data_IF_683416150373
#
_entry.id   IF_683416150373
#
_cell.length_a   1.000
_cell.length_b   1.000
_cell.length_c   1.000
_cell.angle_alpha   90.00
_cell.angle_beta   90.00
_cell.angle_gamma   90.00
#
_symmetry.space_group_name_H-M   'P 1'
#
loop_
_entity.id
_entity.type
_entity.pdbx_description
1 polymer ?
#
# COMPACT_ATOMS: atom_id res chain seq x y z
N UNK A 1 -34.09 22.48 -41.14
CA UNK A 1 -32.58 21.93 -40.41
C UNK A 1 -33.21 21.55 -39.57
N UNK A 2 -32.79 22.21 -38.05
CA UNK A 2 -32.61 21.98 -36.77
C UNK A 2 -34.13 20.73 -36.56
N UNK A 3 -35.31 20.49 -37.22
CA UNK A 3 -35.81 19.58 -37.06
C UNK A 3 -35.67 18.17 -37.47
N UNK A 4 -35.12 17.70 -38.73
CA UNK A 4 -34.35 17.08 -38.94
C UNK A 4 -33.57 16.30 -38.31
N UNK A 5 -32.43 17.39 -37.93
CA UNK A 5 -31.23 16.71 -36.91
C UNK A 5 -31.57 16.46 -35.41
N UNK A 6 -32.73 17.10 -34.90
CA UNK A 6 -33.15 16.61 -33.50
C UNK A 6 -34.24 15.19 -34.12
N UNK A 7 -34.54 15.06 -34.97
CA UNK A 7 -35.25 13.75 -35.52
C UNK A 7 -34.18 12.49 -35.27
N UNK A 8 -33.11 12.95 -36.27
CA UNK A 8 -31.45 12.22 -36.08
C UNK A 8 -31.39 11.68 -34.91
N UNK A 9 -31.33 12.78 -34.22
CA UNK A 9 -30.46 12.51 -32.55
C UNK A 9 -31.48 11.89 -31.71
N UNK A 10 -32.74 11.90 -32.04
CA UNK A 10 -34.26 10.52 -31.12
C UNK A 10 -33.85 9.62 -31.60
N UNK A 11 -33.36 9.49 -33.11
CA UNK A 11 -33.08 7.93 -33.60
C UNK A 11 -31.61 7.39 -33.21
N UNK A 12 -30.78 8.25 -32.34
CA UNK A 12 -29.38 7.46 -31.63
C UNK A 12 -29.48 7.61 -30.16
N UNK A 13 -30.95 6.84 -30.24
CA UNK A 13 -30.57 6.84 -28.06
C UNK A 13 -30.06 5.47 -27.59
N UNK A 14 -28.93 5.46 -26.88
CA UNK A 14 -28.55 4.65 -26.63
C UNK A 14 -26.40 4.69 -27.22
N UNK A 15 -26.49 5.42 -27.53
CA UNK A 15 -24.79 6.02 -28.18
C UNK A 15 -24.61 7.28 -26.85
N UNK A 16 -23.46 7.34 -26.83
CA UNK A 16 -22.67 8.63 -26.09
C UNK A 16 -22.53 9.89 -26.80
N UNK A 17 -22.26 10.74 -26.09
CA UNK A 17 -22.55 12.60 -26.54
C UNK A 17 -21.58 12.44 -27.58
N UNK A 18 -20.63 11.60 -27.72
CA UNK A 18 -19.33 12.43 -28.69
C UNK A 18 -20.09 11.57 -30.03
N UNK A 19 -20.31 10.46 -29.59
CA UNK A 19 -20.58 9.25 -30.96
C UNK A 19 -22.27 10.43 -31.71
N UNK A 20 -22.83 10.83 -30.96
CA UNK A 20 -24.04 11.40 -31.32
C UNK A 20 -23.23 12.77 -32.14
N UNK A 21 -22.89 13.47 -31.65
CA UNK A 21 -22.20 15.10 -32.43
C UNK A 21 -20.99 14.79 -33.75
N UNK A 22 -20.79 13.77 -33.61
CA UNK A 22 -20.12 13.61 -35.33
C UNK A 22 -21.16 12.64 -36.28
N UNK A 23 -21.85 12.19 -35.87
CA UNK A 23 -23.21 11.74 -36.70
C UNK A 23 -23.92 12.67 -37.03
N UNK A 24 -24.31 13.60 -36.08
CA UNK A 24 -25.02 15.18 -36.12
C UNK A 24 -24.12 15.79 -37.25
N UNK A 25 -22.99 16.19 -37.02
CA UNK A 25 -22.46 17.09 -37.83
C UNK A 25 -21.54 16.66 -39.33
N UNK A 26 -21.92 15.06 -39.61
CA UNK A 26 -22.08 14.82 -41.08
C UNK A 26 -23.25 14.74 -41.59
N UNK A 27 -24.43 14.80 -41.07
CA UNK A 27 -25.95 15.06 -41.98
C UNK A 27 -26.22 16.11 -41.73
N UNK A 28 -25.50 16.92 -40.51
CA UNK A 28 -25.23 18.86 -41.07
C UNK A 28 -25.07 19.30 -41.99
N UNK A 29 -23.85 19.00 -42.46
CA UNK A 29 -22.82 18.85 -43.81
C UNK A 29 -23.49 18.33 -45.04
N UNK A 30 -23.99 17.16 -44.87
CA UNK A 30 -24.83 16.38 -45.79
C UNK A 30 -26.23 17.47 -46.40
N UNK A 31 -27.10 17.86 -45.04
CA UNK A 31 -28.09 18.76 -45.89
C UNK A 31 -28.00 19.97 -46.19
N UNK A 32 -26.49 20.53 -45.72
CA UNK A 32 -26.04 21.81 -46.28
C UNK A 32 -25.90 21.71 -47.98
N UNK A 33 -24.84 20.72 -48.10
CA UNK A 33 -24.59 20.27 -48.87
C UNK A 33 -25.85 20.22 -50.26
N UNK A 34 -26.95 19.69 -49.76
CA UNK A 34 -27.85 19.21 -50.68
C UNK A 34 -28.77 20.85 -50.68
N UNK A 35 -28.92 21.48 -49.88
CA UNK A 35 -29.29 22.84 -49.79
C UNK A 35 -28.70 23.71 -51.22
N UNK A 36 -27.36 23.90 -50.92
CA UNK A 36 -26.55 24.93 -51.81
C UNK A 36 -26.22 24.28 -53.66
N UNK A 37 -27.07 23.20 -53.82
CA UNK A 37 -27.63 22.32 -54.91
C UNK A 37 -28.94 22.76 -55.42
N UNK A 38 -29.97 23.63 -54.82
CA UNK A 38 -31.00 23.98 -54.94
C UNK A 38 -31.85 22.20 -54.32
N UNK A 39 -31.88 22.05 -53.46
CA UNK A 39 -32.81 20.78 -53.39
C UNK A 39 -33.76 21.43 -51.98
N UNK A 40 -34.87 21.15 -52.17
CA UNK A 40 -35.94 21.52 -50.69
C UNK A 40 -35.80 20.96 -49.50
N UNK A 41 -35.76 21.66 -48.14
CA UNK A 41 -35.72 20.72 -46.74
C UNK A 41 -36.01 19.86 -46.72
N UNK A 42 -37.67 19.68 -47.44
CA UNK A 42 -38.74 18.81 -47.69
C UNK A 42 -38.57 17.50 -48.43
N UNK A 43 -37.49 17.77 -49.66
CA UNK A 43 -37.16 16.79 -50.21
C UNK A 43 -36.29 16.00 -49.53
N UNK A 44 -35.11 16.31 -48.52
CA UNK A 44 -34.09 16.33 -47.91
C UNK A 44 -34.43 15.26 -47.14
N UNK A 45 -35.33 16.05 -46.51
CA UNK A 45 -35.94 14.88 -45.25
C UNK A 45 -37.07 13.76 -45.84
N UNK A 46 -37.43 13.40 -46.67
CA UNK A 46 -37.76 12.54 -47.79
C UNK A 46 -36.94 11.46 -47.69
N UNK A 47 -36.22 11.86 -48.08
CA UNK A 47 -34.90 10.65 -48.54
C UNK A 47 -34.12 10.83 -47.63
N UNK A 48 -34.17 10.54 -46.71
CA UNK A 48 -33.51 10.48 -44.70
C UNK A 48 -34.64 8.96 -44.10
N UNK A 49 -33.99 8.09 -44.81
CA UNK A 49 -34.43 6.79 -43.39
C UNK A 49 -34.04 6.66 -42.01
N UNK A 50 -34.44 7.47 -41.42
CA UNK A 50 -33.92 7.43 -39.75
C UNK A 50 -33.87 6.33 -39.16
N UNK A 51 -34.87 5.18 -39.67
CA UNK A 51 -34.10 3.52 -39.03
C UNK A 51 -32.89 3.46 -39.60
N UNK A 52 -32.91 3.58 -40.99
CA UNK A 52 -31.53 3.07 -41.67
C UNK A 52 -30.26 3.78 -40.69
N UNK A 53 -30.20 5.01 -40.33
CA UNK A 53 -29.28 5.59 -39.70
C UNK A 53 -28.87 4.81 -38.41
N UNK A 54 -29.86 4.14 -37.89
CA UNK A 54 -30.03 3.89 -36.39
C UNK A 54 -29.37 2.67 -36.91
N UNK A 55 -29.76 1.75 -37.40
CA UNK A 55 -28.86 0.48 -38.10
C UNK A 55 -27.46 -0.07 -38.21
N UNK A 56 -27.52 1.37 -39.25
CA UNK A 56 -25.74 1.58 -39.81
C UNK A 56 -24.62 1.92 -38.75
N UNK A 57 -25.41 3.10 -37.89
CA UNK A 57 -24.52 3.57 -36.47
C UNK A 57 -24.26 2.63 -35.14
N UNK A 58 -25.37 2.20 -34.92
CA UNK A 58 -25.34 1.52 -33.82
C UNK A 58 -24.26 0.17 -33.78
N UNK A 59 -24.01 -0.59 -34.62
CA UNK A 59 -23.17 -1.54 -34.34
C UNK A 59 -21.70 -1.28 -34.20
N UNK A 60 -21.50 -0.10 -35.32
CA UNK A 60 -20.13 0.54 -34.81
C UNK A 60 -19.92 1.19 -33.29
N UNK A 61 -20.83 1.47 -32.94
CA UNK A 61 -20.67 2.38 -31.75
C UNK A 61 -20.64 1.46 -30.59
N UNK A 62 -21.24 0.22 -30.36
CA UNK A 62 -21.12 -0.48 -29.70
C UNK A 62 -19.96 -1.66 -29.88
N UNK A 63 -19.33 -1.40 -30.87
CA UNK A 63 -17.94 -2.53 -31.21
C UNK A 63 -17.00 -1.38 -30.60
N UNK A 64 -16.68 0.00 -30.62
CA UNK A 64 -15.91 1.12 -29.54
C UNK A 64 -16.30 1.30 -28.82
N UNK A 65 -16.80 0.69 -28.19
CA UNK A 65 -17.47 0.86 -26.79
C UNK A 65 -16.88 -0.36 -25.60
N UNK A 66 -17.62 -1.46 -26.62
CA UNK A 66 -16.62 -2.58 -26.24
C UNK A 66 -15.20 -3.01 -26.09
N UNK A 67 -14.40 -2.15 -26.70
CA UNK A 67 -12.84 -2.20 -27.04
C UNK A 67 -12.27 -1.11 -25.79
N UNK A 68 -12.81 -0.60 -25.39
CA UNK A 68 -12.42 0.71 -24.21
C UNK A 68 -12.65 0.54 -23.09
N UNK A 69 -13.51 -0.76 -22.96
CA UNK A 69 -13.79 -1.62 -21.72
C UNK A 69 -13.06 -2.74 -21.14
N UNK A 70 -12.20 -3.12 -22.12
CA UNK A 70 -11.51 -4.03 -21.94
C UNK A 70 -10.16 -4.08 -21.44
N UNK A 71 -9.63 -2.30 -21.83
CA UNK A 71 -8.34 -1.77 -21.05
C UNK A 71 -8.67 -1.50 -19.77
N UNK A 72 -9.68 -0.71 -19.69
CA UNK A 72 -10.29 -0.61 -18.13
C UNK A 72 -10.63 -1.79 -17.15
N UNK A 73 -10.96 -2.95 -17.31
CA UNK A 73 -11.46 -4.07 -16.97
C UNK A 73 -10.42 -4.58 -16.74
N UNK A 74 -9.08 -5.03 -17.26
CA UNK A 74 -7.57 -5.24 -16.59
C UNK A 74 -7.47 -4.58 -15.82
N UNK A 75 -7.36 -3.05 -15.43
CA UNK A 75 -6.93 -2.39 -14.48
C UNK A 75 -6.76 -2.59 -13.14
N UNK A 76 -8.58 -2.47 -13.56
CA UNK A 76 -9.09 -2.98 -12.26
C UNK A 76 -9.16 -4.22 -11.74
N UNK A 77 -9.31 -5.42 -12.71
CA UNK A 77 -9.11 -6.78 -12.21
C UNK A 77 -8.02 -6.92 -11.52
N UNK A 78 -6.53 -6.26 -11.97
CA UNK A 78 -5.39 -5.77 -11.86
C UNK A 78 -5.13 -5.41 -10.25
N UNK A 79 -5.54 -4.32 -10.03
CA UNK A 79 -5.94 -4.20 -8.65
C UNK A 79 -6.66 -4.96 -7.62
N UNK A 80 -7.72 -5.94 -8.20
CA UNK A 80 -8.68 -6.41 -7.49
C UNK A 80 -7.55 -7.73 -6.78
N UNK A 81 -6.81 -7.99 -7.93
CA UNK A 81 -5.91 -9.16 -7.78
C UNK A 81 -4.64 -8.92 -6.88
N UNK A 82 -4.19 -7.37 -7.08
CA UNK A 82 -3.06 -7.32 -6.05
C UNK A 82 -3.40 -7.05 -4.86
N UNK A 83 -5.05 -6.80 -4.59
CA UNK A 83 -5.88 -6.36 -2.94
C UNK A 83 -6.42 -7.69 -2.52
N UNK A 84 -6.68 -9.02 -3.63
CA UNK A 84 -6.69 -10.65 -3.46
C UNK A 84 -5.47 -11.13 -2.98
N UNK A 85 -4.71 -11.28 -3.40
CA UNK A 85 -2.95 -11.34 -2.77
C UNK A 85 -2.52 -10.57 -1.17
N UNK A 86 -2.92 -9.21 -1.35
CA UNK A 86 -2.28 -8.75 -0.43
C UNK A 86 -2.85 -9.03 0.73
N UNK A 87 -4.14 -8.79 0.94
CA UNK A 87 -4.86 -9.80 2.18
C UNK A 87 -4.68 -10.89 2.78
N UNK A 88 -4.32 -12.33 2.15
CA UNK A 88 -3.65 -13.07 3.08
C UNK A 88 -2.15 -12.85 3.61
N UNK A 89 -1.11 -12.03 3.25
CA UNK A 89 0.15 -11.67 3.53
C UNK A 89 -0.21 -10.59 4.46
N UNK A 90 -0.96 -9.82 5.11
CA UNK A 90 -0.89 -8.87 6.07
C UNK A 90 -1.10 -9.42 7.36
N UNK A 91 -1.58 -10.52 7.49
CA UNK A 91 -1.66 -11.22 8.98
C UNK A 91 -1.22 -12.10 9.28
N UNK A 92 0.11 -12.78 8.54
CA UNK A 92 1.14 -13.29 8.43
C UNK A 92 2.19 -12.26 8.97
N UNK A 93 2.00 -10.92 8.12
CA UNK A 93 3.04 -9.76 8.14
C UNK A 93 3.37 -9.01 9.45
N UNK A 94 1.52 -8.96 9.72
CA UNK A 94 1.40 -8.60 11.15
C UNK A 94 1.64 -9.62 12.35
N UNK A 95 1.84 -10.67 12.27
CA UNK A 95 1.90 -11.30 13.24
C UNK A 95 3.94 -11.89 13.69
N UNK A 96 4.36 -11.82 12.36
CA UNK A 96 5.55 -11.58 12.25
C UNK A 96 6.45 -10.25 13.25
N UNK A 97 5.54 -9.06 12.87
CA UNK A 97 6.04 -8.12 13.50
C UNK A 97 5.93 -7.94 15.18
N UNK A 98 4.81 -8.56 15.45
CA UNK A 98 4.38 -8.71 17.17
C UNK A 98 5.36 -9.56 17.59
N UNK A 99 5.79 -10.81 17.15
CA UNK A 99 6.73 -11.57 17.21
C UNK A 99 7.95 -10.94 17.90
N UNK A 100 8.26 -10.53 16.79
CA UNK A 100 9.42 -9.43 16.59
C UNK A 100 9.41 -8.69 17.69
N UNK A 101 8.83 -7.96 17.90
CA UNK A 101 8.55 -7.19 19.44
C UNK A 101 8.60 -7.59 20.29
N UNK A 102 7.71 -8.93 20.50
CA UNK A 102 7.54 -9.34 21.88
C UNK A 102 9.22 -10.29 22.31
N UNK A 103 9.34 -10.46 21.51
CA UNK A 103 11.08 -11.50 21.28
C UNK A 103 12.43 -10.62 21.87
N UNK A 104 11.74 -9.11 21.58
CA UNK A 104 12.81 -7.98 21.66
C UNK A 104 12.40 -7.52 23.35
N UNK A 105 11.56 -7.40 24.04
CA UNK A 105 10.98 -7.33 25.19
C UNK A 105 11.28 -8.39 25.97
N UNK A 106 11.20 -9.49 25.99
CA UNK A 106 12.21 -10.73 26.16
C UNK A 106 13.58 -10.68 26.61
N UNK A 107 13.61 -10.69 25.68
CA UNK A 107 15.49 -9.99 25.60
C UNK A 107 16.00 -9.36 26.47
N UNK A 108 15.16 -7.84 26.46
CA UNK A 108 15.34 -6.90 27.58
C UNK A 108 15.71 -7.20 28.65
N UNK A 109 14.13 -7.97 29.21
CA UNK A 109 14.08 -8.34 30.27
C UNK A 109 14.73 -9.51 30.77
N UNK A 110 15.09 -10.36 29.75
CA UNK A 110 16.30 -11.30 30.42
C UNK A 110 17.58 -11.13 30.80
N UNK A 111 17.59 -9.71 30.06
CA UNK A 111 19.30 -9.49 30.10
C UNK A 111 19.26 -8.44 31.50
N UNK A 112 18.29 -7.09 31.68
CA UNK A 112 18.53 -7.30 32.82
C UNK A 112 18.40 -7.96 34.21
N UNK A 113 17.54 -8.80 33.91
CA UNK A 113 17.62 -10.22 34.94
C UNK A 113 19.07 -10.50 35.35
N UNK A 114 19.60 -11.07 34.59
CA UNK A 114 21.04 -11.80 34.29
C UNK A 114 22.14 -10.50 35.04
N UNK A 115 21.99 -8.86 34.78
CA UNK A 115 22.66 -7.87 35.12
C UNK A 115 22.64 -7.58 36.67
N UNK A 116 21.36 -8.09 37.15
CA UNK A 116 21.13 -8.15 38.75
C UNK A 116 21.17 -9.76 39.03
N UNK A 117 20.80 -10.67 38.69
CA UNK A 117 20.83 -11.78 39.77
C UNK A 117 22.62 -12.27 39.43
N UNK A 118 23.40 -11.76 38.50
CA UNK A 118 24.69 -12.62 38.63
C UNK A 118 25.47 -12.33 39.77
N UNK A 119 25.40 -10.57 39.61
CA UNK A 119 26.53 -10.22 40.85
C UNK A 119 26.10 -10.86 42.12
N UNK A 120 24.58 -10.73 42.51
CA UNK A 120 24.28 -11.25 43.61
C UNK A 120 24.53 -12.44 43.37
N UNK A 121 24.76 -13.92 42.98
CA UNK A 121 24.73 -15.09 43.49
C UNK A 121 26.97 -14.84 43.37
N UNK A 122 27.22 -13.90 42.65
CA UNK A 122 28.98 -13.42 43.15
C UNK A 122 28.73 -13.50 44.33
N UNK A 123 28.19 -12.38 44.84
CA UNK A 123 28.08 -11.91 45.87
C UNK A 123 28.11 -13.19 46.82
N UNK A 124 27.17 -13.99 46.95
CA UNK A 124 26.96 -14.91 47.89
C UNK A 124 28.04 -16.07 47.79
N UNK A 125 28.82 -16.21 46.51
CA UNK A 125 29.53 -17.29 46.47
C UNK A 125 30.45 -16.80 47.25
N UNK A 126 31.32 -15.16 47.10
CA UNK A 126 32.12 -14.88 47.42
C UNK A 126 32.19 -14.87 49.25
N UNK A 127 30.45 -14.78 49.88
CA UNK A 127 30.60 -14.75 51.39
C UNK A 127 30.74 -16.10 52.08
N UNK A 128 30.61 -17.14 51.17
CA UNK A 128 31.17 -18.51 51.38
C UNK A 128 32.65 -18.93 51.55
N UNK A 129 33.02 -18.47 50.77
CA UNK A 129 34.49 -18.99 51.21
C UNK A 129 35.12 -18.04 51.82
N UNK A 130 35.03 -17.18 52.73
CA UNK A 130 35.36 -16.63 54.03
C UNK A 130 35.34 -17.71 54.97
N UNK A 131 34.23 -18.91 54.89
CA UNK A 131 34.24 -19.88 56.02
C UNK A 131 34.66 -21.12 55.83
N UNK A 132 35.34 -21.07 54.60
CA UNK A 132 35.89 -22.49 53.71
C UNK A 132 37.19 -22.59 54.23
N UNK A 133 37.90 -23.82 54.14
CA UNK A 133 39.20 -24.20 55.23
C UNK A 133 40.33 -23.74 53.98
N UNK A 134 40.04 -22.73 53.23
CA UNK A 134 41.10 -21.93 52.30
C UNK A 134 42.53 -21.56 53.22
N UNK A 135 43.26 -21.15 52.21
CA UNK A 135 45.05 -20.39 53.03
C UNK A 135 43.77 -18.81 52.23
N UNK A 136 44.44 -18.05 53.52
CA UNK A 136 44.16 -16.52 53.50
C UNK A 136 44.51 -15.83 52.39
N UNK A 137 45.40 -16.17 51.60
CA UNK A 137 46.15 -15.49 50.43
C UNK A 137 45.11 -16.47 49.13
N UNK A 138 44.57 -17.16 49.15
CA UNK A 138 43.70 -17.68 48.07
C UNK A 138 42.32 -17.08 47.90
N UNK A 139 42.11 -16.92 49.56
CA UNK A 139 40.41 -16.27 49.78
C UNK A 139 40.78 -15.28 49.31
N UNK A 140 41.62 -14.35 49.44
CA UNK A 140 41.95 -12.78 49.35
C UNK A 140 41.99 -12.57 47.46
N UNK A 141 42.34 -13.53 47.03
CA UNK A 141 42.66 -13.42 45.54
C UNK A 141 41.12 -13.54 45.09
N UNK A 142 40.67 -14.43 45.26
CA UNK A 142 39.36 -15.15 44.78
C UNK A 142 38.02 -14.28 45.19
N UNK A 143 38.50 -13.34 46.49
CA UNK A 143 37.52 -12.05 46.31
C UNK A 143 38.27 -10.86 45.42
N UNK A 144 38.95 -11.36 45.35
CA UNK A 144 39.71 -9.85 43.90
C UNK A 144 39.00 -10.12 42.90
N UNK A 145 38.66 -11.15 42.58
CA UNK A 145 38.87 -11.74 40.91
C UNK A 145 36.81 -11.71 40.77
N UNK A 146 36.29 -12.14 41.80
CA UNK A 146 34.42 -11.25 42.19
C UNK A 146 34.32 -10.03 41.71
N UNK A 147 35.32 -9.59 42.55
CA UNK A 147 34.58 -7.57 42.66
C UNK A 147 35.07 -7.02 41.03
N UNK A 148 36.41 -7.83 40.38
CA UNK A 148 36.54 -7.56 39.12
C UNK A 148 35.30 -8.13 38.36
N UNK A 149 35.15 -9.45 37.88
CA UNK A 149 33.55 -9.78 37.53
C UNK A 149 32.60 -8.93 37.38
N UNK A 150 32.30 -8.60 39.12
CA UNK A 150 31.06 -7.55 39.02
C UNK A 150 30.71 -6.55 38.04
N UNK A 151 32.04 -6.02 38.96
CA UNK A 151 32.52 -4.41 38.01
C UNK A 151 32.51 -4.64 36.42
N UNK A 152 32.51 -5.43 36.05
CA UNK A 152 32.96 -5.98 34.40
C UNK A 152 31.28 -6.16 34.13
N UNK A 153 29.99 -7.22 34.39
CA UNK A 153 28.98 -7.45 34.52
C UNK A 153 28.08 -6.60 34.60
N UNK A 154 28.30 -5.28 35.40
CA UNK A 154 26.99 -4.26 35.06
C UNK A 154 27.63 -3.24 33.79
N UNK A 155 28.68 -2.61 33.98
CA UNK A 155 28.42 -1.75 33.18
C UNK A 155 28.63 -2.47 30.96
N UNK A 156 28.89 -3.75 31.42
CA UNK A 156 28.43 -4.47 29.54
C UNK A 156 26.66 -5.00 29.70
N UNK A 157 26.40 -5.40 30.88
CA UNK A 157 25.09 -5.32 30.66
C UNK A 157 24.21 -4.13 30.37
N UNK A 158 24.61 -3.14 31.38
CA UNK A 158 23.53 -1.39 30.71
C UNK A 158 24.21 -1.49 29.37
N UNK A 159 25.57 -1.09 29.00
CA UNK A 159 25.74 -0.95 27.82
C UNK A 159 25.10 -1.93 26.46
N UNK A 160 24.79 -3.32 26.62
CA UNK A 160 23.75 -4.34 25.69
C UNK A 160 22.35 -4.01 26.10
N UNK A 161 21.59 -3.65 27.08
CA UNK A 161 20.55 -2.87 27.21
C UNK A 161 20.08 -1.69 26.05
N UNK A 162 21.34 -0.69 26.63
CA UNK A 162 21.28 -0.08 25.74
C UNK A 162 21.28 0.57 23.60
N UNK A 163 22.24 -0.88 23.64
CA UNK A 163 22.43 -1.11 22.49
C UNK A 163 20.93 -2.23 21.97
N UNK A 164 20.46 -3.08 23.02
CA UNK A 164 18.95 -3.60 22.25
C UNK A 164 18.17 -2.59 21.98
N UNK A 165 17.80 -1.65 23.01
CA UNK A 165 16.95 -0.53 23.15
C UNK A 165 16.90 0.70 21.44
N UNK A 166 18.39 0.51 21.48
CA UNK A 166 19.04 1.19 19.93
C UNK A 166 18.27 0.96 19.20
N UNK A 167 18.82 -0.61 18.72
CA UNK A 167 18.48 -1.89 17.86
C UNK A 167 16.42 -1.61 17.43
N UNK A 168 15.69 -2.04 18.05
CA UNK A 168 14.19 -2.23 18.65
C UNK A 168 14.06 -0.23 18.01
N UNK A 169 14.58 0.81 18.48
CA UNK A 169 14.11 1.49 18.35
C UNK A 169 14.26 2.42 16.73
N UNK A 170 15.34 1.83 15.99
CA UNK A 170 15.49 1.95 14.85
C UNK A 170 14.74 0.58 14.28
N UNK A 171 14.39 -0.37 14.32
CA UNK A 171 13.84 -1.09 13.78
C UNK A 171 12.26 -0.68 13.61
N UNK A 172 11.48 -0.49 14.86
CA UNK A 172 10.34 0.64 14.61
C UNK A 172 10.27 1.69 13.55
N UNK A 173 11.65 2.57 13.75
CA UNK A 173 11.27 3.65 12.61
C UNK A 173 11.52 3.51 11.40
N UNK A 174 12.11 1.83 11.27
CA UNK A 174 12.26 1.63 9.50
C UNK A 174 11.05 1.12 9.06
N UNK A 175 10.12 0.05 10.01
CA UNK A 175 9.00 -0.19 9.56
C UNK A 175 7.96 1.11 9.32
N UNK A 176 7.84 1.67 10.44
CA UNK A 176 6.82 2.97 10.34
C UNK A 176 7.37 3.81 8.93
N UNK A 177 8.43 3.79 8.46
CA UNK A 177 8.83 4.46 7.34
C UNK A 177 8.16 3.66 6.15
N UNK A 178 8.24 2.24 5.91
CA UNK A 178 7.94 1.07 5.17
C UNK A 178 6.22 1.22 4.84
N UNK A 179 5.63 0.93 6.40
CA UNK A 179 4.39 1.03 6.36
C UNK A 179 3.72 2.34 6.02
N UNK A 180 4.16 3.11 6.56
CA UNK A 180 3.92 4.79 6.47
C UNK A 180 4.21 5.70 4.89
N UNK A 181 4.21 4.74 4.34
CA UNK A 181 5.13 5.27 3.28
C UNK A 181 4.92 7.06 2.77
N UNK A 182 5.71 7.44 2.32
CA UNK A 182 6.28 9.17 2.11
C UNK A 182 4.68 9.66 1.56
N UNK A 183 4.41 9.91 2.98
CA UNK A 183 2.91 11.35 3.07
C UNK A 183 3.71 12.53 2.84
N UNK A 184 3.84 12.56 0.95
CA UNK A 184 4.56 13.63 1.43
C UNK A 184 3.07 14.92 1.64
N UNK A 185 3.64 15.28 2.51
CA UNK A 185 1.98 16.70 3.00
C UNK A 185 1.68 17.38 1.28
N UNK A 186 0.31 16.73 1.12
CA UNK A 186 -0.46 17.93 0.33
C UNK A 186 -0.87 18.92 0.77
N UNK A 187 0.45 19.94 0.71
CA UNK A 187 0.18 21.21 1.37
C UNK A 187 -0.94 21.97 0.25
N UNK A 188 -2.15 22.33 1.01
CA UNK A 188 -2.73 22.44 -0.21
C UNK A 188 -2.97 23.93 0.45
N UNK A 189 -2.41 24.65 -1.41
CA UNK A 189 -2.16 25.96 -1.41
C UNK A 189 -3.61 26.51 -0.67
#
# INVERSE_FOLDING_TARGET
MKNILRKIENNLNGMTKEQKTEILEYYEEMINDRLEHGETLINIEKSIDYNEIRKNYLPKAIYQSKNKNVKESFKVSAKLFLYLISSPFWIPLAIIYFVIIFVMWVFIFSMGLITLLVPISIFVWMFRIIFDTYSASSTLLTIGYGFILIGLIIPLGYFMIKLFKHINDTLIRVFSKLVGGNKKEVIIK
#
